data_IF_378684830174
#
_entry.id   IF_378684830174
#
_cell.length_a   1.000
_cell.length_b   1.000
_cell.length_c   1.000
_cell.angle_alpha   90.00
_cell.angle_beta   90.00
_cell.angle_gamma   90.00
#
_symmetry.space_group_name_H-M   'P 1'
#
loop_
_entity.id
_entity.type
_entity.pdbx_description
1 polymer ?
#
# COMPACT_ATOMS: atom_id res chain seq x y z
N UNK A 1 -4.25 0.79 -24.67
CA UNK A 1 -4.40 1.61 -23.67
C UNK A 1 -4.62 0.74 -22.27
N UNK A 2 -6.16 -0.48 -22.49
CA UNK A 2 -6.58 -0.98 -21.22
C UNK A 2 -5.91 -2.31 -21.30
N UNK A 3 -5.35 -2.95 -22.15
CA UNK A 3 -4.75 -4.11 -22.01
C UNK A 3 -4.16 -5.12 -20.42
N UNK A 4 -3.07 -4.38 -20.40
CA UNK A 4 -2.17 -5.33 -19.45
C UNK A 4 -3.10 -4.87 -17.76
N UNK A 5 -3.72 -3.68 -17.55
CA UNK A 5 -4.33 -3.36 -16.35
C UNK A 5 -5.31 -4.45 -16.02
N UNK A 6 -5.95 -4.10 -17.64
CA UNK A 6 -6.96 -5.05 -17.25
C UNK A 6 -7.10 -6.21 -16.79
N UNK A 7 -5.99 -6.99 -17.69
CA UNK A 7 -5.37 -8.68 -17.56
C UNK A 7 -5.17 -8.83 -16.07
N UNK A 8 -4.20 -7.71 -15.61
CA UNK A 8 -4.06 -8.37 -14.19
C UNK A 8 -5.26 -8.04 -13.04
N UNK A 9 -6.07 -7.31 -13.29
CA UNK A 9 -7.64 -6.70 -12.30
C UNK A 9 -7.84 -8.05 -12.52
N UNK A 10 -7.97 -9.07 -13.39
CA UNK A 10 -8.84 -10.04 -14.20
C UNK A 10 -8.02 -11.12 -12.75
N UNK A 11 -6.72 -10.80 -13.05
CA UNK A 11 -5.73 -11.98 -12.48
C UNK A 11 -5.76 -12.18 -10.59
N UNK A 12 -6.18 -11.19 -10.10
CA UNK A 12 -6.23 -10.79 -8.80
C UNK A 12 -7.14 -10.82 -8.49
N UNK A 13 -8.48 -10.45 -9.53
CA UNK A 13 -9.75 -11.15 -9.17
C UNK A 13 -10.11 -12.59 -9.11
N UNK A 14 -9.16 -13.59 -9.68
CA UNK A 14 -9.40 -15.11 -9.96
C UNK A 14 -8.55 -15.42 -9.00
N UNK A 15 -7.22 -14.32 -8.69
CA UNK A 15 -7.12 -15.30 -7.09
C UNK A 15 -7.86 -15.14 -5.97
N UNK A 16 -8.32 -14.38 -6.08
CA UNK A 16 -9.63 -13.53 -5.04
C UNK A 16 -10.60 -14.84 -4.74
N UNK A 17 -10.85 -15.14 -6.10
CA UNK A 17 -12.25 -16.28 -6.43
C UNK A 17 -11.61 -17.93 -6.35
N UNK A 18 -10.43 -18.18 -6.74
CA UNK A 18 -9.67 -19.64 -5.82
C UNK A 18 -9.45 -19.13 -4.61
N UNK A 19 -9.36 -18.15 -3.86
CA UNK A 19 -9.18 -18.41 -2.29
C UNK A 19 -9.87 -18.45 -1.96
N UNK A 20 -11.73 -18.10 -2.31
CA UNK A 20 -13.01 -17.99 -2.02
C UNK A 20 -13.51 -19.84 -1.99
N UNK A 21 -13.02 -20.17 -3.42
CA UNK A 21 -13.58 -21.35 -3.37
C UNK A 21 -12.56 -22.66 -2.66
N UNK A 22 -10.94 -22.71 -2.58
CA UNK A 22 -10.24 -22.93 -1.30
C UNK A 22 -11.35 -22.70 -0.36
N UNK A 23 -11.85 -21.68 0.02
CA UNK A 23 -12.40 -21.87 1.45
C UNK A 23 -13.95 -22.10 1.58
N UNK A 24 -14.41 -22.38 0.39
CA UNK A 24 -15.73 -23.18 0.27
C UNK A 24 -15.57 -25.09 1.37
N UNK A 25 -14.74 -25.35 1.15
CA UNK A 25 -14.48 -26.44 1.61
C UNK A 25 -14.12 -26.56 3.12
N UNK A 26 -13.73 -25.22 3.55
CA UNK A 26 -13.41 -25.16 4.97
C UNK A 26 -14.88 -24.21 5.53
N UNK A 27 -15.27 -24.74 6.77
CA UNK A 27 -16.83 -24.35 7.09
C UNK A 27 -16.57 -22.86 8.16
N UNK A 28 -15.72 -22.54 7.23
CA UNK A 28 -14.89 -20.77 8.05
C UNK A 28 -15.66 -19.74 7.84
N UNK A 29 -16.28 -18.75 8.89
CA UNK A 29 -16.56 -17.17 7.97
C UNK A 29 -15.34 -16.44 7.55
N UNK A 30 -15.36 -16.18 6.21
CA UNK A 30 -14.97 -15.17 6.15
C UNK A 30 -15.02 -13.64 5.89
N UNK A 31 -14.06 -13.17 6.28
CA UNK A 31 -14.26 -11.51 6.45
C UNK A 31 -14.09 -10.80 5.22
N UNK A 32 -14.92 -10.43 4.16
CA UNK A 32 -15.27 -9.66 3.36
C UNK A 32 -14.72 -8.56 3.45
N UNK A 33 -14.49 -7.58 4.07
CA UNK A 33 -14.20 -6.56 4.64
C UNK A 33 -12.70 -6.55 4.00
N UNK A 34 -11.74 -7.78 5.10
CA UNK A 34 -10.50 -7.78 5.17
C UNK A 34 -10.04 -7.98 3.46
N UNK A 35 -10.89 -8.82 2.48
CA UNK A 35 -10.93 -9.84 1.09
C UNK A 35 -10.56 -8.48 0.27
N UNK A 36 -11.85 -7.61 0.30
CA UNK A 36 -11.85 -6.39 -0.83
C UNK A 36 -10.78 -5.28 -0.48
N UNK A 37 -10.36 -5.00 0.92
CA UNK A 37 -9.09 -4.23 1.36
C UNK A 37 -8.08 -4.76 0.71
N UNK A 38 -7.85 -5.87 0.96
CA UNK A 38 -6.73 -6.53 0.41
C UNK A 38 -6.52 -6.37 -1.08
N UNK A 39 -7.92 -7.06 -1.70
CA UNK A 39 -7.59 -6.38 -4.01
C UNK A 39 -7.30 -5.54 -3.79
N UNK A 40 -7.96 -4.40 -3.20
CA UNK A 40 -8.16 -3.21 -3.59
C UNK A 40 -6.66 -2.52 -3.32
N UNK A 41 -5.45 -3.17 -2.44
CA UNK A 41 -4.66 -2.42 -2.15
C UNK A 41 -3.54 -3.12 -3.09
N UNK A 42 -3.98 -4.89 -3.43
CA UNK A 42 -3.08 -5.22 -4.59
C UNK A 42 -3.44 -4.20 -5.93
N UNK A 43 -4.38 -3.91 -6.38
CA UNK A 43 -4.61 -3.38 -7.39
C UNK A 43 -4.01 -2.29 -7.51
N UNK A 44 -4.17 -1.12 -6.74
CA UNK A 44 -3.60 -0.08 -6.38
C UNK A 44 -1.90 -0.05 -6.51
N UNK A 45 -0.99 -1.13 -5.54
CA UNK A 45 0.00 -0.70 -5.61
C UNK A 45 0.35 -1.48 -7.22
N UNK A 46 0.15 -2.24 -7.82
CA UNK A 46 0.53 -3.41 -8.80
C UNK A 46 0.73 -2.00 -9.87
N UNK A 47 -0.74 -1.25 -9.69
CA UNK A 47 -0.96 0.01 -11.02
C UNK A 47 0.01 0.80 -10.61
N UNK A 48 0.53 1.44 -9.18
CA UNK A 48 1.11 2.75 -9.24
C UNK A 48 2.66 2.25 -9.25
N UNK A 49 2.90 1.23 -8.54
CA UNK A 49 4.49 0.88 -8.69
C UNK A 49 5.15 -0.09 -9.76
N UNK A 50 4.37 -0.57 -10.38
CA UNK A 50 4.69 -2.07 -10.55
C UNK A 50 5.34 -2.93 -10.41
N UNK A 51 5.04 -2.80 -9.21
CA UNK A 51 5.50 -3.87 -7.72
C UNK A 51 4.58 -5.55 -8.29
N UNK A 52 4.75 -6.46 -8.50
CA UNK A 52 3.76 -7.73 -8.94
C UNK A 52 3.84 -8.50 -7.29
N UNK A 53 2.83 -7.91 -6.46
CA UNK A 53 2.65 -8.28 -5.29
C UNK A 53 2.44 -10.36 -4.93
N UNK A 54 1.90 -10.40 -6.39
CA UNK A 54 0.94 -11.79 -6.76
C UNK A 54 2.56 -13.11 -6.80
N UNK A 55 3.44 -12.41 -7.09
CA UNK A 55 4.96 -13.35 -7.45
C UNK A 55 5.27 -13.48 -6.29
N UNK A 56 5.59 -12.36 -5.42
CA UNK A 56 5.92 -11.98 -4.37
C UNK A 56 5.36 -12.37 -2.63
N UNK A 57 5.32 -13.82 -2.50
CA UNK A 57 4.77 -14.14 -0.65
C UNK A 57 5.29 -13.08 -0.30
N UNK A 58 6.69 -12.66 -0.30
CA UNK A 58 7.19 -12.14 0.94
C UNK A 58 6.70 -10.59 0.64
N UNK A 59 6.47 -9.95 -0.19
CA UNK A 59 5.43 -9.07 -0.54
C UNK A 59 4.37 -8.43 -0.18
N UNK A 60 3.00 -9.76 -0.53
CA UNK A 60 1.89 -10.09 -0.01
C UNK A 60 1.66 -10.36 1.97
N UNK A 61 2.70 -10.98 2.21
CA UNK A 61 3.01 -11.29 3.22
C UNK A 61 3.62 -9.35 3.89
N UNK A 62 4.09 -8.89 3.68
CA UNK A 62 4.56 -7.22 4.28
C UNK A 62 3.84 -7.21 3.53
N UNK A 63 3.20 -6.61 2.68
CA UNK A 63 1.81 -5.47 2.43
C UNK A 63 0.80 -5.79 2.98
N UNK A 64 -0.03 -7.18 3.69
CA UNK A 64 -0.83 -7.25 4.29
C UNK A 64 -0.65 -6.70 6.08
N UNK A 65 0.19 -6.95 6.74
CA UNK A 65 1.28 -6.45 7.57
C UNK A 65 0.70 -4.76 7.60
N UNK A 66 2.04 -4.08 6.87
CA UNK A 66 1.51 -2.96 6.67
C UNK A 66 0.92 -2.27 6.23
N UNK A 67 -0.29 -2.38 6.00
CA UNK A 67 -1.76 -2.10 6.05
C UNK A 67 -2.52 -1.86 7.70
N UNK A 68 -2.53 -2.98 8.10
CA UNK A 68 -2.97 -3.37 9.71
C UNK A 68 -2.46 -2.17 9.79
N UNK A 69 -0.77 -2.35 10.34
CA UNK A 69 0.09 -1.56 11.03
C UNK A 69 0.07 0.10 10.73
N UNK A 70 -0.19 0.16 9.53
CA UNK A 70 -0.49 1.90 8.49
C UNK A 70 -1.83 2.53 9.34
N UNK A 71 -3.08 1.80 9.07
CA UNK A 71 -3.95 1.95 9.36
C UNK A 71 -3.99 2.41 11.04
N UNK A 72 -3.70 1.55 11.76
CA UNK A 72 -3.72 1.40 13.17
C UNK A 72 -2.46 3.09 13.60
N UNK A 73 -1.21 2.92 13.04
CA UNK A 73 -0.38 4.41 12.54
C UNK A 73 -1.13 5.47 12.80
N UNK A 74 -1.75 5.52 11.53
CA UNK A 74 -2.25 6.91 11.17
C UNK A 74 -3.61 7.14 11.94
N UNK A 75 -4.67 6.29 12.40
CA UNK A 75 -5.97 6.42 13.27
C UNK A 75 -5.02 6.80 14.86
N UNK A 76 -3.79 6.61 15.37
CA UNK A 76 -3.23 6.76 16.43
C UNK A 76 -2.43 8.25 15.83
N UNK A 77 -2.05 8.34 14.99
CA UNK A 77 -0.92 9.98 15.00
C UNK A 77 -2.12 10.63 14.72
N UNK A 78 -3.74 10.22 13.93
CA UNK A 78 -4.77 11.20 14.10
C UNK A 78 -5.60 11.38 15.38
N UNK A 79 -5.35 10.52 16.27
CA UNK A 79 -5.96 9.96 17.34
C UNK A 79 -5.40 11.41 18.41
N UNK A 80 -3.97 11.67 18.64
CA UNK A 80 -2.74 12.18 19.20
C UNK A 80 -2.72 13.57 19.05
N UNK A 81 -3.19 13.81 17.09
CA UNK A 81 -3.71 15.39 16.88
C UNK A 81 -4.64 15.97 16.99
N UNK A 82 -5.87 15.10 17.10
CA UNK A 82 -7.06 15.62 17.27
C UNK A 82 -6.99 16.22 18.83
N UNK A 83 -6.53 14.97 19.51
CA UNK A 83 -6.08 15.48 21.10
C UNK A 83 -5.11 16.03 21.80
N UNK A 84 -4.64 17.46 21.26
CA UNK A 84 -3.92 18.20 21.94
C UNK A 84 -3.79 18.43 23.27
N UNK A 85 -3.76 17.71 24.57
CA UNK A 85 -3.39 17.58 25.78
C UNK A 85 -2.27 17.56 25.97
N UNK A 86 -1.52 18.10 26.13
CA UNK A 86 0.37 18.21 26.72
C UNK A 86 0.64 16.99 27.42
N UNK A 87 0.15 16.37 28.87
CA UNK A 87 0.30 15.16 29.26
C UNK A 87 0.22 13.78 28.91
N UNK A 88 -0.46 13.54 27.66
CA UNK A 88 -0.53 12.07 27.09
C UNK A 88 0.99 11.67 26.30
N UNK A 89 1.74 12.05 25.84
CA UNK A 89 3.37 11.77 25.50
C UNK A 89 4.10 11.16 26.51
N UNK A 90 4.02 10.72 27.64
CA UNK A 90 4.67 10.22 28.29
C UNK A 90 3.91 8.94 28.89
N UNK A 91 2.70 8.42 28.41
CA UNK A 91 2.45 7.04 28.84
C UNK A 91 2.72 6.15 27.71
N UNK A 92 3.12 5.28 28.62
CA UNK A 92 3.48 4.05 28.06
C UNK A 92 2.95 3.13 27.25
N UNK A 93 2.69 3.55 26.71
CA UNK A 93 1.50 2.40 25.43
C UNK A 93 2.29 1.31 24.94
N UNK A 94 1.99 0.41 24.93
CA UNK A 94 2.74 -0.75 24.73
C UNK A 94 2.82 -1.10 23.63
N UNK A 95 1.97 -0.72 22.68
CA UNK A 95 1.69 -0.61 21.43
C UNK A 95 2.74 0.08 20.03
N UNK A 96 3.26 1.48 20.95
CA UNK A 96 4.40 2.55 20.01
C UNK A 96 5.29 1.54 19.61
N UNK A 97 5.66 0.77 19.86
CA UNK A 97 6.89 -0.04 19.01
C UNK A 97 6.57 -0.98 17.89
N UNK A 98 5.76 -1.44 18.28
CA UNK A 98 5.07 -2.64 17.03
C UNK A 98 4.59 -1.48 15.85
N UNK A 99 3.49 -0.24 15.91
CA UNK A 99 3.10 0.61 14.93
C UNK A 99 4.61 1.33 14.20
N UNK A 100 5.83 1.62 15.15
CA UNK A 100 7.25 2.30 14.63
C UNK A 100 7.71 1.38 13.95
N UNK A 101 7.79 -0.04 14.00
CA UNK A 101 8.22 -1.20 13.42
C UNK A 101 7.74 -1.20 11.88
N UNK A 102 6.67 -1.37 11.85
CA UNK A 102 5.45 -1.73 10.87
C UNK A 102 5.78 -0.44 10.00
N UNK A 103 6.19 0.70 10.73
CA UNK A 103 6.23 2.06 9.66
C UNK A 103 7.56 2.11 8.97
N UNK A 104 8.58 1.49 9.61
CA UNK A 104 9.93 1.12 9.10
C UNK A 104 10.15 -0.40 7.89
N UNK A 105 8.88 -0.78 8.30
CA UNK A 105 9.21 -1.60 7.35
C UNK A 105 8.63 -1.06 6.10
N UNK A 106 7.75 -0.61 5.80
CA UNK A 106 6.80 -0.08 4.94
C UNK A 106 7.73 1.10 4.59
N UNK A 107 8.74 2.04 4.70
CA UNK A 107 9.62 3.03 4.18
C UNK A 107 10.77 1.96 3.96
N UNK A 108 11.10 1.00 4.12
CA UNK A 108 12.16 0.00 3.77
C UNK A 108 11.65 -0.48 2.44
N UNK A 109 10.50 -1.16 2.09
CA UNK A 109 9.86 -1.80 1.25
C UNK A 109 9.97 -0.86 0.24
N UNK A 110 9.11 0.27 0.16
CA UNK A 110 9.02 1.77 -0.61
C UNK A 110 10.21 2.43 -1.02
N UNK A 111 11.45 2.33 -0.33
CA UNK A 111 12.78 2.65 -0.88
C UNK A 111 13.23 1.84 -1.50
N UNK A 112 13.05 0.64 -1.45
CA UNK A 112 13.95 -0.32 -2.22
C UNK A 112 12.84 0.19 -3.99
N UNK A 113 11.65 0.09 -3.54
CA UNK A 113 10.99 0.16 -5.15
C UNK A 113 11.44 1.32 -6.25
N UNK A 114 11.56 2.75 -5.33
CA UNK A 114 12.01 3.89 -5.10
C UNK A 114 13.18 3.76 -5.71
N UNK A 115 14.53 2.81 -5.61
CA UNK A 115 15.90 2.43 -5.76
C UNK A 115 15.61 1.78 -6.90
N UNK A 116 15.39 0.45 -6.81
CA UNK A 116 15.62 -0.26 -8.41
C UNK A 116 14.58 0.46 -9.52
N UNK A 117 13.61 1.24 -8.84
CA UNK A 117 12.92 2.17 -10.51
C UNK A 117 14.33 3.02 -10.70
N UNK A 118 14.89 3.99 -10.44
CA UNK A 118 15.92 4.92 -10.46
C UNK A 118 17.26 4.00 -11.15
N UNK A 119 17.60 2.24 -10.63
CA UNK A 119 18.63 1.79 -11.39
C UNK A 119 18.21 1.27 -12.44
N UNK A 120 16.36 1.23 -12.93
CA UNK A 120 16.37 0.64 -14.11
C UNK A 120 16.32 -0.51 -14.15
N UNK A 121 16.39 -1.23 -12.43
CA UNK A 121 15.92 -2.73 -12.25
C UNK A 121 14.86 -2.85 -12.55
N UNK A 122 13.41 -2.45 -12.42
CA UNK A 122 12.13 -2.24 -12.30
C UNK A 122 11.78 -1.00 -13.38
N UNK A 123 10.71 -1.46 -14.19
CA UNK A 123 9.95 -0.46 -14.99
C UNK A 123 8.10 -0.91 -14.63
N UNK A 124 7.79 0.50 -15.33
CA UNK A 124 6.00 0.45 -15.35
C UNK A 124 5.40 -0.72 -15.50
N UNK A 125 4.24 -1.36 -14.87
CA UNK A 125 3.77 -1.99 -15.91
C UNK A 125 3.03 -1.76 -16.98
N UNK A 126 2.72 -0.56 -16.67
CA UNK A 126 1.56 -0.55 -18.03
C UNK A 126 2.27 0.17 -18.86
N UNK A 127 1.73 0.09 -20.34
CA UNK A 127 2.24 0.53 -21.29
C UNK A 127 2.68 2.42 -21.54
N UNK A 128 3.03 2.84 -20.62
CA UNK A 128 3.76 4.12 -20.13
C UNK A 128 4.05 4.27 -18.84
N UNK A 129 3.38 5.86 -18.22
CA UNK A 129 4.08 6.03 -17.15
C UNK A 129 3.17 6.10 -15.84
N UNK A 130 3.65 4.47 -14.84
CA UNK A 130 3.23 4.69 -13.85
C UNK A 130 2.64 5.81 -12.52
N UNK A 131 2.43 6.11 -11.46
CA UNK A 131 2.68 6.86 -10.59
C UNK A 131 4.00 7.46 -10.01
N UNK A 132 4.89 5.98 -9.81
CA UNK A 132 6.21 6.35 -9.56
C UNK A 132 6.93 7.03 -10.33
N UNK A 133 6.76 6.90 -11.56
CA UNK A 133 7.39 7.50 -12.63
C UNK A 133 6.80 8.86 -12.98
N UNK A 134 5.59 9.63 -12.56
CA UNK A 134 5.56 10.55 -12.49
C UNK A 134 6.29 11.54 -11.29
N UNK A 135 6.17 10.67 -10.42
CA UNK A 135 6.43 11.63 -9.48
C UNK A 135 8.23 11.22 -9.74
N UNK A 136 8.78 10.62 -10.11
CA UNK A 136 10.29 10.62 -9.92
C UNK A 136 10.73 11.68 -11.03
N UNK A 137 9.56 12.11 -12.11
CA UNK A 137 10.02 12.96 -13.39
C UNK A 137 8.99 14.68 -12.65
N UNK A 138 8.29 14.46 -11.75
CA UNK A 138 7.93 15.99 -11.21
C UNK A 138 9.08 16.49 -10.39
N UNK A 139 8.59 17.51 -10.82
CA UNK A 139 9.17 18.75 -10.38
C UNK A 139 8.45 19.84 -9.55
N UNK A 140 9.27 20.93 -8.35
CA UNK A 140 8.23 21.85 -8.38
C UNK A 140 7.75 22.97 -8.71
N UNK A 141 7.42 24.45 -8.28
CA UNK A 141 7.25 25.37 -8.39
C UNK A 141 8.75 26.12 -9.39
N UNK A 142 9.52 25.41 -8.45
CA UNK A 142 10.78 26.04 -8.52
C UNK A 142 12.27 25.48 -9.45
N UNK A 143 11.28 24.42 -9.98
CA UNK A 143 11.71 23.35 -11.34
C UNK A 143 12.88 22.08 -10.47
N UNK A 144 12.97 21.89 -9.14
CA UNK A 144 13.45 21.39 -8.19
C UNK A 144 12.91 19.91 -8.17
N UNK A 145 13.61 18.58 -8.52
CA UNK A 145 12.79 17.43 -8.60
C UNK A 145 12.58 17.21 -7.09
N UNK A 146 11.37 16.15 -6.64
CA UNK A 146 11.08 15.63 -5.51
C UNK A 146 12.59 14.63 -5.20
N UNK A 147 12.17 14.45 -3.45
CA UNK A 147 13.09 13.97 -2.75
C UNK A 147 12.97 12.78 -2.74
N UNK A 148 13.52 11.69 -2.40
CA UNK A 148 13.23 10.35 -2.23
C UNK A 148 12.14 10.07 -1.02
N UNK A 149 11.88 11.07 0.06
CA UNK A 149 11.57 11.40 1.03
C UNK A 149 9.94 11.46 0.26
N UNK A 150 9.85 12.82 0.38
CA UNK A 150 8.70 13.45 -0.70
C UNK A 150 8.00 12.40 -2.03
N UNK A 151 9.04 11.67 -2.90
CA UNK A 151 7.98 10.97 -3.31
C UNK A 151 7.42 9.76 -2.49
N UNK A 152 8.50 9.19 -1.85
CA UNK A 152 7.72 8.15 -0.16
C UNK A 152 6.38 8.34 0.12
N UNK A 153 6.53 9.52 0.73
CA UNK A 153 5.24 10.17 1.39
C UNK A 153 4.07 10.67 0.55
N UNK A 154 4.42 11.14 -0.46
CA UNK A 154 3.30 10.83 -1.31
C UNK A 154 2.45 9.72 -2.23
N UNK A 155 3.39 8.75 -2.41
CA UNK A 155 3.38 7.48 -2.80
C UNK A 155 2.22 6.63 -1.48
N UNK A 156 2.99 6.91 -0.92
CA UNK A 156 2.07 5.88 0.70
C UNK A 156 0.97 6.64 0.63
N UNK A 157 0.48 7.51 0.45
CA UNK A 157 -0.49 8.46 0.91
C UNK A 157 -1.51 7.80 -0.28
N UNK A 158 -1.01 7.98 -1.28
CA UNK A 158 -2.03 7.69 -2.59
C UNK A 158 -2.48 6.08 -2.47
N UNK A 159 -1.61 5.10 -1.80
CA UNK A 159 -1.82 3.90 -1.75
C UNK A 159 -3.24 3.83 -0.74
N UNK A 160 -3.08 4.37 0.35
CA UNK A 160 -3.70 4.25 1.38
C UNK A 160 -5.47 4.75 1.27
N UNK A 161 -4.80 5.78 0.57
CA UNK A 161 -6.36 6.71 0.46
C UNK A 161 -7.26 6.08 -0.90
N UNK A 162 -6.56 5.55 -1.81
CA UNK A 162 -7.49 4.28 -2.79
C UNK A 162 -7.65 3.29 -1.98
N UNK A 163 -7.21 2.84 -2.03
CA UNK A 163 -7.46 1.18 -1.32
C UNK A 163 -8.85 1.32 0.32
N UNK A 164 -8.60 2.11 1.26
CA UNK A 164 -9.89 2.09 2.07
C UNK A 164 -10.48 2.55 0.73
N UNK A 165 -10.59 3.70 0.69
CA UNK A 165 -12.56 4.39 0.05
C UNK A 165 -12.60 2.90 -1.02
N UNK A 166 -11.95 2.56 -1.58
CA UNK A 166 -12.29 1.61 -2.88
C UNK A 166 -12.85 0.03 -2.51
N UNK A 167 -12.55 -0.38 -1.33
CA UNK A 167 -12.35 -1.56 -0.37
C UNK A 167 -13.84 -1.13 0.26
N UNK A 168 -13.84 0.06 0.97
CA UNK A 168 -15.16 0.18 1.92
C UNK A 168 -16.54 0.21 1.20
N UNK A 169 -16.17 0.47 -0.45
CA UNK A 169 -17.33 0.66 -1.43
C UNK A 169 -17.59 -0.58 -1.48
N UNK A 170 -17.13 -1.31 -1.73
CA UNK A 170 -17.39 -2.36 -2.19
C UNK A 170 -18.04 -3.82 -1.12
N UNK A 171 -17.94 -3.24 0.23
CA UNK A 171 -18.76 -4.02 1.45
C UNK A 171 -20.08 -3.56 1.58
#
# INVERSE_FOLDING_TARGET
>A
MASNTTDRTEKTIQSVFKTLDCDKQSKTSMDIHVLFNSLTLSIIVSSAFGANLETNENAKHIMGRLFTNVRNAIIYRSMHLIHSMPFRSKLPFSRKDIIDHGAREIAQFVNQIITDRRQGKSASLSNGLDLLDLLLSAVDDEGKPFTDQEIKEEALTFVLAGSETTGNLMT
#
